data_IF_877599157911
#
_entry.id   IF_877599157911
#
_cell.length_a   1.000
_cell.length_b   1.000
_cell.length_c   1.000
_cell.angle_alpha   90.00
_cell.angle_beta   90.00
_cell.angle_gamma   90.00
#
_symmetry.space_group_name_H-M   'P 1'
#
loop_
_entity.id
_entity.type
_entity.pdbx_description
1 polymer ?
#
# COMPACT_ATOMS: atom_id res chain seq x y z
N UNK A 1 1.94 -0.92 -15.65
CA UNK A 1 2.60 -2.11 -15.87
C UNK A 1 2.57 -2.58 -17.07
N UNK A 2 3.65 -2.98 -17.22
CA UNK A 2 4.07 -4.35 -18.71
C UNK A 2 2.95 -4.85 -19.22
N UNK A 3 2.23 -5.21 -18.85
CA UNK A 3 1.04 -6.44 -19.19
C UNK A 3 0.21 -5.72 -19.19
N UNK A 4 -0.22 -4.51 -19.13
CA UNK A 4 -1.75 -3.59 -19.67
C UNK A 4 -1.15 -3.36 -21.60
N UNK A 5 0.17 -3.69 -22.45
CA UNK A 5 0.11 -3.13 -23.38
C UNK A 5 0.96 -4.34 -24.22
N UNK A 6 1.69 -4.54 -23.43
CA UNK A 6 2.65 -6.03 -23.96
C UNK A 6 2.54 -7.53 -23.47
N UNK A 7 1.70 -8.14 -23.78
CA UNK A 7 0.96 -9.31 -23.35
C UNK A 7 1.22 -10.47 -24.54
N UNK A 8 1.91 -10.31 -25.14
CA UNK A 8 2.96 -11.37 -26.22
C UNK A 8 4.61 -11.09 -26.39
N UNK A 9 5.16 -12.27 -26.63
CA UNK A 9 6.19 -12.23 -27.04
C UNK A 9 6.25 -11.42 -28.25
N UNK A 10 5.79 -12.10 -29.01
CA UNK A 10 6.01 -10.82 -30.64
C UNK A 10 5.51 -9.44 -30.51
N UNK A 11 5.38 -8.62 -29.93
CA UNK A 11 4.74 -7.70 -29.31
C UNK A 11 6.04 -6.94 -28.89
N UNK A 12 6.45 -7.85 -27.63
CA UNK A 12 7.58 -7.47 -27.40
C UNK A 12 8.70 -7.07 -27.94
N UNK A 13 9.14 -8.24 -28.68
CA UNK A 13 10.00 -8.02 -29.85
C UNK A 13 9.92 -7.07 -30.83
N UNK A 14 8.69 -6.63 -31.30
CA UNK A 14 8.36 -5.67 -32.37
C UNK A 14 8.81 -4.24 -31.89
N UNK A 15 8.67 -4.13 -30.63
CA UNK A 15 8.63 -2.89 -30.55
C UNK A 15 10.61 -2.16 -29.61
N UNK A 16 11.21 -3.96 -29.36
CA UNK A 16 12.45 -3.37 -29.09
C UNK A 16 12.86 -2.59 -27.75
N UNK A 17 13.95 -2.48 -26.94
CA UNK A 17 14.43 -1.82 -25.98
C UNK A 17 14.05 -0.73 -25.38
N UNK A 18 14.42 -0.23 -26.01
CA UNK A 18 14.43 1.63 -25.63
C UNK A 18 12.88 2.18 -25.36
N UNK A 19 12.43 1.95 -26.61
CA UNK A 19 10.79 1.98 -26.52
C UNK A 19 9.89 1.08 -25.54
N UNK A 20 10.50 0.52 -25.22
CA UNK A 20 9.88 -0.67 -23.62
C UNK A 20 10.24 0.11 -22.28
N UNK A 21 11.56 0.64 -22.16
CA UNK A 21 12.02 1.25 -21.47
C UNK A 21 11.38 2.59 -20.84
N UNK A 22 11.54 3.59 -22.47
CA UNK A 22 10.86 4.63 -22.15
C UNK A 22 9.50 4.32 -21.64
N UNK A 23 8.71 3.58 -22.51
CA UNK A 23 7.14 3.47 -21.79
C UNK A 23 6.85 3.01 -20.61
N UNK A 24 7.70 1.98 -19.91
CA UNK A 24 7.68 1.90 -18.95
C UNK A 24 7.93 2.75 -17.49
N UNK A 25 8.99 3.67 -17.98
CA UNK A 25 9.62 5.21 -17.42
C UNK A 25 8.12 5.98 -17.50
N UNK A 26 7.68 6.11 -18.66
CA UNK A 26 6.43 7.28 -18.46
C UNK A 26 5.33 6.35 -17.33
N UNK A 27 5.20 5.29 -17.02
CA UNK A 27 4.38 4.78 -16.31
C UNK A 27 4.94 4.37 -14.79
N UNK A 28 6.07 5.06 -14.52
CA UNK A 28 6.79 5.67 -13.06
C UNK A 28 7.23 3.85 -12.79
N UNK A 29 7.33 2.99 -13.62
CA UNK A 29 7.74 1.95 -13.32
C UNK A 29 9.47 1.95 -12.69
N UNK A 30 9.56 1.49 -11.58
CA UNK A 30 10.66 1.44 -10.42
C UNK A 30 11.76 0.39 -11.55
N UNK A 31 13.14 0.64 -12.02
CA UNK A 31 13.92 -0.27 -12.91
C UNK A 31 13.88 -0.70 -14.19
N UNK A 32 12.80 0.53 -14.44
CA UNK A 32 12.29 0.35 -16.15
C UNK A 32 12.82 -0.82 -17.14
N UNK A 33 14.53 -0.22 -16.98
CA UNK A 33 15.51 -0.75 -18.18
C UNK A 33 15.64 -2.21 -17.72
N UNK A 34 15.79 -2.73 -16.17
CA UNK A 34 15.77 -3.85 -15.94
C UNK A 34 14.99 -5.00 -16.18
N UNK A 35 13.76 -4.30 -16.07
CA UNK A 35 12.42 -4.57 -16.76
C UNK A 35 11.91 -5.10 -18.09
N UNK A 36 12.67 -3.97 -18.72
CA UNK A 36 12.66 -4.23 -20.49
C UNK A 36 13.63 -5.06 -20.86
N UNK A 37 14.46 -5.04 -20.00
CA UNK A 37 15.72 -6.26 -20.25
C UNK A 37 15.05 -7.55 -20.11
N UNK A 38 14.67 -7.96 -18.85
CA UNK A 38 14.14 -9.24 -18.55
C UNK A 38 13.13 -9.58 -19.63
N UNK A 39 12.13 -8.19 -19.83
CA UNK A 39 10.91 -8.66 -21.03
C UNK A 39 11.49 -9.22 -22.16
N UNK A 40 12.46 -8.93 -22.53
CA UNK A 40 12.81 -8.81 -23.87
C UNK A 40 13.73 -10.31 -23.93
N UNK A 41 14.49 -10.55 -22.89
CA UNK A 41 14.93 -11.95 -22.89
C UNK A 41 13.73 -13.16 -22.96
N UNK A 42 13.19 -12.77 -21.88
CA UNK A 42 11.70 -13.47 -21.70
C UNK A 42 11.41 -14.34 -23.22
N UNK A 43 10.67 -12.92 -23.88
CA UNK A 43 10.58 -12.79 -24.72
C UNK A 43 11.02 -13.46 -26.15
N UNK A 44 12.59 -13.78 -26.17
CA UNK A 44 13.35 -14.19 -27.74
C UNK A 44 13.51 -15.59 -26.85
N UNK A 45 13.52 -15.75 -25.82
CA UNK A 45 13.46 -17.46 -25.16
C UNK A 45 12.71 -18.21 -25.48
N UNK A 46 11.40 -17.37 -25.87
CA UNK A 46 10.03 -18.02 -26.30
C UNK A 46 9.54 -18.21 -27.50
N UNK A 47 9.95 -19.35 -28.00
CA UNK A 47 10.11 -19.88 -29.76
C UNK A 47 8.70 -20.37 -30.47
N UNK A 48 7.84 -21.16 -29.19
CA UNK A 48 6.50 -21.84 -29.77
C UNK A 48 5.45 -20.98 -29.22
N UNK A 49 4.57 -21.08 -30.38
CA UNK A 49 3.56 -20.20 -30.14
C UNK A 49 2.34 -20.97 -30.10
N UNK A 50 1.45 -20.58 -28.97
CA UNK A 50 0.36 -21.77 -28.39
C UNK A 50 -0.54 -21.38 -29.10
N UNK A 51 -1.63 -22.31 -29.66
CA UNK A 51 -3.05 -21.98 -29.78
C UNK A 51 -3.89 -21.46 -28.40
N UNK A 52 -4.24 -19.69 -29.41
CA UNK A 52 -5.13 -19.11 -28.11
C UNK A 52 -4.09 -18.14 -27.15
N UNK A 53 -3.26 -18.16 -27.57
CA UNK A 53 -2.37 -17.25 -27.09
C UNK A 53 -2.80 -15.35 -27.08
N UNK A 54 -3.20 -15.10 -28.22
CA UNK A 54 -3.96 -13.94 -28.47
C UNK A 54 -4.84 -14.03 -27.23
N UNK A 55 -6.03 -14.57 -27.24
CA UNK A 55 -7.06 -14.71 -26.21
C UNK A 55 -6.55 -14.65 -24.79
N UNK A 56 -5.36 -15.16 -24.43
CA UNK A 56 -5.18 -15.36 -23.09
C UNK A 56 -4.31 -13.83 -22.92
N UNK A 57 -3.78 -13.30 -23.92
CA UNK A 57 -3.01 -12.26 -24.17
C UNK A 57 -3.93 -10.82 -23.59
N UNK A 58 -5.24 -10.79 -23.96
CA UNK A 58 -6.71 -9.86 -24.35
C UNK A 58 -7.08 -10.13 -22.26
N UNK A 59 -6.90 -11.35 -22.11
CA UNK A 59 -7.43 -11.76 -21.05
C UNK A 59 -6.95 -11.12 -20.00
N UNK A 60 -5.16 -11.21 -20.19
CA UNK A 60 -4.19 -10.52 -19.45
C UNK A 60 -4.21 -9.12 -19.51
N UNK A 61 -4.42 -8.74 -20.45
CA UNK A 61 -4.23 -7.04 -20.84
C UNK A 61 -5.43 -6.43 -20.03
N UNK A 62 -6.38 -7.14 -19.55
CA UNK A 62 -7.81 -6.11 -18.78
C UNK A 62 -7.65 -6.52 -17.74
N UNK A 63 -7.19 -7.65 -16.84
CA UNK A 63 -7.01 -7.73 -15.81
C UNK A 63 -5.88 -7.10 -15.22
N UNK A 64 -4.61 -6.75 -15.98
CA UNK A 64 -3.42 -5.62 -15.82
C UNK A 64 -4.44 -4.26 -15.89
N UNK A 65 -5.37 -3.91 -16.45
CA UNK A 65 -5.70 -2.65 -16.74
C UNK A 65 -6.58 -2.20 -15.67
N UNK A 66 -7.68 -3.46 -14.93
CA UNK A 66 -8.84 -3.52 -13.67
C UNK A 66 -7.51 -3.48 -12.23
N UNK A 67 -6.77 -3.93 -12.35
CA UNK A 67 -5.36 -3.54 -10.83
C UNK A 67 -5.19 -2.05 -10.88
N UNK A 68 -4.46 -1.28 -12.40
CA UNK A 68 -3.82 -0.39 -12.35
C UNK A 68 -5.38 0.44 -11.98
N UNK A 69 -6.86 0.50 -12.48
CA UNK A 69 -7.54 0.88 -12.08
C UNK A 69 -8.26 1.16 -10.17
N UNK A 70 -8.02 -0.14 -10.24
CA UNK A 70 -8.01 -0.46 -8.30
C UNK A 70 -6.79 0.75 -8.10
N UNK A 71 -5.52 0.14 -8.25
CA UNK A 71 -4.47 1.06 -7.58
C UNK A 71 -4.81 2.61 -7.51
N UNK A 72 -5.57 3.07 -8.33
CA UNK A 72 -5.35 4.72 -8.56
C UNK A 72 -6.85 4.72 -7.39
N UNK A 73 -7.63 3.77 -7.37
CA UNK A 73 -8.71 4.52 -6.81
C UNK A 73 -8.02 4.06 -5.50
N UNK A 74 -7.63 3.07 -4.56
CA UNK A 74 -6.82 3.21 -4.06
C UNK A 74 -6.24 4.14 -3.08
N UNK A 75 -5.39 4.54 -4.03
CA UNK A 75 -4.55 6.05 -3.79
C UNK A 75 -6.17 7.63 -3.43
N UNK A 76 -6.76 7.30 -4.84
CA UNK A 76 -7.89 8.28 -4.23
C UNK A 76 -8.47 8.39 -2.45
N UNK A 77 -8.79 6.97 -2.30
CA UNK A 77 -9.57 7.00 -1.15
C UNK A 77 -8.49 7.10 0.08
N UNK A 78 -7.11 6.87 -0.17
CA UNK A 78 -6.35 6.82 0.51
C UNK A 78 -5.73 8.26 1.02
N UNK A 79 -5.81 9.38 -0.11
CA UNK A 79 -5.82 10.81 -0.18
C UNK A 79 -7.84 11.12 0.68
N UNK A 80 -8.46 11.26 0.47
CA UNK A 80 -9.32 11.38 0.78
C UNK A 80 -9.45 11.13 2.78
N UNK A 81 -9.40 9.63 3.01
CA UNK A 81 -9.19 9.34 4.25
C UNK A 81 -8.07 10.36 5.11
N UNK A 82 -7.07 10.46 4.46
CA UNK A 82 -6.00 11.63 4.69
C UNK A 82 -6.77 12.96 5.33
N UNK A 83 -7.51 13.67 4.42
CA UNK A 83 -8.14 14.81 4.43
C UNK A 83 -9.20 15.12 4.91
N UNK A 84 -9.63 13.73 5.32
CA UNK A 84 -10.97 13.73 6.13
C UNK A 84 -10.42 14.02 7.53
N UNK A 85 -9.24 12.88 7.65
CA UNK A 85 -9.14 12.82 9.42
C UNK A 85 -8.25 13.83 9.49
N UNK A 86 -7.81 14.77 9.20
CA UNK A 86 -7.26 16.11 9.29
C UNK A 86 -8.11 17.34 9.83
N UNK A 87 -9.13 16.75 9.22
CA UNK A 87 -10.48 17.79 9.69
C UNK A 87 -10.70 17.46 11.21
N UNK A 88 -10.35 16.18 11.25
CA UNK A 88 -10.90 16.04 13.15
C UNK A 88 -9.96 16.60 14.35
N UNK A 89 -10.89 17.46 15.31
CA UNK A 89 -10.50 18.05 15.78
C UNK A 89 -9.23 17.46 17.19
N UNK A 90 -9.15 16.47 17.08
CA UNK A 90 -7.88 15.88 17.76
C UNK A 90 -6.97 14.96 16.71
N UNK A 91 -6.51 15.59 15.57
CA UNK A 91 -5.62 14.93 14.56
C UNK A 91 -4.51 15.15 14.59
N UNK A 92 -4.04 16.12 15.34
CA UNK A 92 -2.63 16.49 15.42
C UNK A 92 -2.21 15.97 16.84
N UNK A 93 -2.97 15.77 17.57
CA UNK A 93 -2.99 14.87 18.86
C UNK A 93 -2.63 13.30 18.82
N UNK A 94 -3.24 13.12 17.52
CA UNK A 94 -3.59 11.61 17.40
C UNK A 94 -1.84 11.34 16.73
N UNK A 95 -1.73 11.89 15.87
CA UNK A 95 -0.35 12.02 14.97
C UNK A 95 0.94 12.46 15.90
N UNK A 96 0.52 12.87 16.76
CA UNK A 96 1.93 13.24 17.28
C UNK A 96 2.10 11.72 18.38
N UNK A 97 1.33 10.84 18.25
CA UNK A 97 1.55 9.27 18.98
C UNK A 97 2.74 8.69 17.98
N UNK A 98 3.80 8.20 18.60
CA UNK A 98 4.42 7.16 18.18
C UNK A 98 3.58 6.31 17.03
N UNK A 99 4.03 6.14 15.66
CA UNK A 99 3.36 5.10 14.62
C UNK A 99 1.54 5.37 14.23
N UNK A 100 1.17 6.43 14.78
CA UNK A 100 -0.08 6.77 14.64
C UNK A 100 -0.15 7.69 13.26
N UNK A 101 0.54 7.28 12.20
CA UNK A 101 0.21 8.61 11.07
C UNK A 101 -1.42 8.38 10.60
N UNK A 102 -1.86 9.35 9.68
CA UNK A 102 -3.40 9.99 9.01
C UNK A 102 -4.02 8.63 8.63
N UNK A 103 -3.41 7.54 8.16
CA UNK A 103 -4.62 6.82 8.20
C UNK A 103 -4.91 6.06 9.14
N UNK A 104 -3.69 5.40 10.22
CA UNK A 104 -3.92 4.59 11.23
C UNK A 104 -4.54 5.50 12.63
N UNK A 105 -4.56 6.82 12.24
CA UNK A 105 -5.21 7.76 13.12
C UNK A 105 -6.82 7.63 12.76
N UNK A 106 -7.17 8.00 11.51
CA UNK A 106 -8.40 7.81 11.01
C UNK A 106 -9.24 6.60 11.83
N UNK A 107 -8.55 5.16 10.93
CA UNK A 107 -9.10 4.30 11.76
C UNK A 107 -9.15 3.97 13.17
N UNK A 108 -8.31 4.58 14.24
CA UNK A 108 -8.13 4.79 15.55
C UNK A 108 -9.83 5.40 15.97
N UNK A 109 -10.16 6.67 15.40
CA UNK A 109 -11.29 7.56 15.56
C UNK A 109 -12.64 6.85 14.77
N UNK A 110 -12.42 5.62 13.84
CA UNK A 110 -13.35 5.36 13.23
C UNK A 110 -13.57 4.31 14.79
N UNK A 111 -13.47 3.65 14.61
CA UNK A 111 -13.53 2.33 15.13
C UNK A 111 -14.01 2.28 16.88
N UNK A 112 -12.82 3.83 17.60
CA UNK A 112 -13.96 4.20 18.99
C UNK A 112 -14.01 5.60 18.74
N UNK A 113 -15.32 5.53 19.54
CA UNK A 113 -15.89 6.82 19.77
C UNK A 113 -15.13 7.45 20.90
N UNK A 114 -13.91 8.50 20.60
CA UNK A 114 -13.57 8.60 21.75
C UNK A 114 -14.20 9.89 22.48
N UNK A 115 -15.29 10.53 22.42
CA UNK A 115 -16.50 11.03 23.18
C UNK A 115 -16.75 9.86 24.33
N UNK A 116 -16.81 8.97 24.04
CA UNK A 116 -17.13 7.98 24.76
C UNK A 116 -15.79 7.86 26.01
N UNK A 117 -14.97 7.90 26.12
CA UNK A 117 -14.04 8.08 26.95
C UNK A 117 -14.02 10.02 27.70
N UNK A 118 -13.91 9.48 29.05
CA UNK A 118 -13.89 10.73 29.92
C UNK A 118 -12.76 11.85 29.95
N UNK A 119 -11.29 10.80 29.72
CA UNK A 119 -10.30 11.18 29.21
C UNK A 119 -9.01 10.84 29.09
N UNK A 120 -8.17 11.08 28.60
CA UNK A 120 -6.91 10.45 28.10
C UNK A 120 -6.37 9.13 28.86
N UNK A 121 -6.79 9.10 30.48
CA UNK A 121 -6.56 8.08 31.68
C UNK A 121 -7.13 6.67 30.75
N UNK A 122 -8.68 7.22 31.17
CA UNK A 122 -9.76 6.18 30.81
C UNK A 122 -9.47 5.73 29.11
N UNK A 123 -9.33 6.12 28.42
CA UNK A 123 -8.47 5.58 27.21
C UNK A 123 -7.48 4.73 27.10
N UNK A 124 -6.51 5.12 28.23
CA UNK A 124 -5.45 4.48 28.05
C UNK A 124 -5.71 3.05 29.25
N UNK A 125 -6.89 3.32 30.02
CA UNK A 125 -7.25 2.27 30.43
C UNK A 125 -7.80 0.83 30.18
N UNK A 126 -8.85 1.92 29.33
CA UNK A 126 -8.86 0.60 27.82
C UNK A 126 -8.37 0.15 26.86
N UNK A 127 -7.18 0.74 26.35
CA UNK A 127 -5.81 0.14 25.64
C UNK A 127 -5.00 -0.97 26.73
N UNK A 128 -5.41 -0.62 27.52
CA UNK A 128 -4.28 -1.40 28.67
C UNK A 128 -2.96 -0.69 28.95
N UNK A 129 -2.47 0.52 28.71
CA UNK A 129 -1.85 0.85 29.05
C UNK A 129 -1.14 1.75 30.18
N UNK A 130 -1.85 1.55 31.28
CA UNK A 130 -1.83 1.97 32.43
C UNK A 130 -0.80 1.59 33.23
N UNK A 131 0.14 2.52 34.06
CA UNK A 131 0.99 1.62 34.45
C UNK A 131 0.45 0.67 35.69
N UNK A 132 0.84 -0.19 36.29
CA UNK A 132 0.58 -1.10 37.17
C UNK A 132 1.50 -0.41 38.39
N UNK A 133 1.41 -0.03 39.67
CA UNK A 133 2.00 0.24 40.95
C UNK A 133 2.56 -1.11 41.19
N UNK A 134 4.15 -1.43 40.71
CA UNK A 134 4.85 -2.26 41.48
C UNK A 134 5.02 -1.25 42.71
N UNK A 135 4.42 -2.03 44.02
CA UNK A 135 4.59 -1.78 44.99
C UNK A 135 5.24 -2.53 45.72
N UNK A 136 6.94 -2.42 45.56
CA UNK A 136 7.51 -3.47 46.11
C UNK A 136 7.46 -3.16 48.06
N UNK A 137 6.68 -4.29 48.61
CA UNK A 137 6.41 -3.86 50.13
C UNK A 137 7.74 -4.03 50.79
N UNK A 138 8.42 -3.14 51.10
CA UNK A 138 9.85 -3.02 51.97
C UNK A 138 9.11 -3.42 53.20
N UNK A 139 9.36 -4.23 53.58
CA UNK A 139 9.23 -5.25 54.57
C UNK A 139 9.66 -3.66 56.14
N UNK A 140 9.75 -3.17 56.64
CA UNK A 140 10.09 -2.43 57.87
C UNK A 140 9.98 -3.75 59.01
N UNK A 141 11.34 -4.01 58.89
CA UNK A 141 11.79 -5.06 60.56
C UNK A 141 11.75 -3.94 61.36
N UNK A 142 11.65 -4.19 62.50
CA UNK A 142 11.33 -3.25 63.87
C UNK A 142 12.03 -4.21 64.74
N UNK A 143 12.69 -3.42 65.52
CA UNK A 143 13.48 -3.56 66.59
C UNK A 143 13.82 -5.27 67.24
#
# INVERSE_FOLDING_TARGET
MLLSGYQTPASIRRRGRARLTAWLAARSVRGADAVATTALEAAQAQQTALPGEEIAAQIVADLATQILALDERLKRIDRQIRDTFRRHPQAEIIESMPGLGPILGAAFVAARDLAAYADAGHLASAAGLVPVPRDSGRARRRG
#
